data_IF_615818693140
#
_entry.id   IF_615818693140
#
_cell.length_a   1.000
_cell.length_b   1.000
_cell.length_c   1.000
_cell.angle_alpha   90.00
_cell.angle_beta   90.00
_cell.angle_gamma   90.00
#
_symmetry.space_group_name_H-M   'P 1'
#
loop_
_entity.id
_entity.type
_entity.pdbx_description
1 polymer ?
#
# COMPACT_ATOMS: atom_id res chain seq x y z
N UNK A 1 -20.81 10.56 -2.97
CA UNK A 1 -20.26 11.58 -2.04
C UNK A 1 -20.60 11.09 -0.28
N UNK A 2 -21.68 10.41 -0.57
CA UNK A 2 -22.21 10.07 0.96
C UNK A 2 -21.74 8.63 1.38
N UNK A 3 -20.82 7.45 0.55
CA UNK A 3 -19.94 6.74 1.20
C UNK A 3 -18.63 7.18 1.55
N UNK A 4 -17.87 8.64 0.55
CA UNK A 4 -16.74 9.12 1.04
C UNK A 4 -17.00 9.72 2.51
N UNK A 5 -17.98 10.06 2.98
CA UNK A 5 -18.20 11.03 3.82
C UNK A 5 -18.27 9.72 5.21
N UNK A 6 -18.96 8.50 4.97
CA UNK A 6 -19.10 7.73 6.01
C UNK A 6 -17.90 6.96 6.37
N UNK A 7 -16.62 6.66 5.13
CA UNK A 7 -15.71 5.71 5.12
C UNK A 7 -14.73 7.03 6.43
N UNK A 8 -14.63 8.05 5.79
CA UNK A 8 -13.95 9.28 6.78
C UNK A 8 -14.60 9.08 8.30
N UNK A 9 -15.47 9.25 8.04
CA UNK A 9 -16.15 8.85 9.47
C UNK A 9 -16.04 7.57 10.76
N UNK A 10 -16.18 6.53 9.60
CA UNK A 10 -15.92 5.11 10.28
C UNK A 10 -14.18 5.20 10.41
N UNK A 11 -13.53 5.89 9.86
CA UNK A 11 -11.88 6.21 10.69
C UNK A 11 -11.51 7.02 11.57
N UNK A 12 -12.68 8.17 11.53
CA UNK A 12 -12.29 8.76 12.69
C UNK A 12 -12.97 8.41 13.85
N UNK A 13 -14.23 7.84 13.72
CA UNK A 13 -15.07 7.05 14.78
C UNK A 13 -14.04 5.73 15.51
N UNK A 14 -13.44 5.28 14.50
CA UNK A 14 -12.29 4.13 14.82
C UNK A 14 -11.14 4.52 15.30
N UNK A 15 -10.89 5.93 15.86
CA UNK A 15 -9.65 6.32 15.75
C UNK A 15 -8.48 6.32 15.40
N UNK A 16 -8.67 6.01 14.42
CA UNK A 16 -7.08 5.61 13.13
C UNK A 16 -6.98 6.57 12.65
N UNK A 17 -7.65 8.05 12.67
CA UNK A 17 -7.03 9.41 12.06
C UNK A 17 -7.16 10.15 13.31
N UNK A 18 -7.78 9.91 14.56
CA UNK A 18 -7.90 11.31 15.36
C UNK A 18 -6.23 12.07 16.02
N UNK A 19 -5.13 11.60 15.99
CA UNK A 19 -4.13 12.15 16.53
C UNK A 19 -3.95 13.08 14.70
N UNK A 20 -3.30 12.66 14.24
CA UNK A 20 -3.23 13.19 12.31
C UNK A 20 -4.49 14.18 12.09
N UNK A 21 -5.54 13.91 12.71
CA UNK A 21 -6.55 15.16 12.50
C UNK A 21 -6.81 16.20 13.67
N UNK A 22 -6.45 16.06 14.43
CA UNK A 22 -6.40 16.96 16.08
C UNK A 22 -4.79 17.57 15.64
N UNK A 23 -3.84 16.91 14.92
CA UNK A 23 -2.45 17.77 14.86
C UNK A 23 -2.57 18.69 13.53
N UNK A 24 -3.73 18.60 12.43
CA UNK A 24 -4.01 19.20 11.85
C UNK A 24 -5.28 20.86 12.20
N UNK A 25 -5.71 20.27 12.93
CA UNK A 25 -6.74 21.14 13.43
C UNK A 25 -5.78 22.22 14.63
N UNK A 26 -4.81 21.95 14.90
CA UNK A 26 -3.97 23.26 15.74
C UNK A 26 -3.23 23.42 14.92
N UNK A 27 -3.09 23.70 13.90
CA UNK A 27 -2.67 24.91 12.74
C UNK A 27 -3.24 25.77 12.02
N UNK A 28 -3.23 27.34 12.03
CA UNK A 28 -3.81 28.17 11.53
C UNK A 28 -5.19 27.51 10.69
N UNK A 29 -6.36 28.38 10.64
CA UNK A 29 -7.27 27.97 10.37
C UNK A 29 -7.34 27.91 8.66
N UNK A 30 -6.83 28.33 7.59
CA UNK A 30 -5.88 28.94 6.31
C UNK A 30 -4.91 27.10 5.98
N UNK A 31 -4.39 27.11 6.98
CA UNK A 31 -3.04 26.40 6.36
C UNK A 31 -3.82 24.80 7.08
N UNK A 32 -4.35 24.49 7.99
CA UNK A 32 -5.29 23.42 8.51
C UNK A 32 -6.37 22.90 7.18
N UNK A 33 -7.20 23.88 6.59
CA UNK A 33 -8.34 23.53 5.83
C UNK A 33 -7.25 22.91 4.43
N UNK A 34 -6.28 23.51 4.27
CA UNK A 34 -5.61 22.72 2.94
C UNK A 34 -4.88 21.60 3.16
N UNK A 35 -4.44 21.22 3.84
CA UNK A 35 -3.86 19.92 4.77
C UNK A 35 -5.01 18.84 5.05
N UNK A 36 -6.40 19.63 5.86
CA UNK A 36 -7.31 18.72 6.09
C UNK A 36 -7.76 18.18 4.56
N UNK A 37 -7.99 19.22 3.27
CA UNK A 37 -8.46 18.28 2.24
C UNK A 37 -7.01 17.68 1.78
N UNK A 38 -5.96 17.80 1.97
CA UNK A 38 -4.41 16.75 1.23
C UNK A 38 -4.93 15.41 2.02
N UNK A 39 -4.81 15.42 3.19
CA UNK A 39 -4.85 14.39 3.88
C UNK A 39 -6.07 13.45 3.70
N UNK A 40 -7.40 14.41 3.79
CA UNK A 40 -8.60 13.78 3.36
C UNK A 40 -8.22 12.78 2.24
N UNK A 41 -8.16 13.83 1.11
CA UNK A 41 -8.09 13.00 -0.42
C UNK A 41 -6.85 11.56 -0.56
N UNK A 42 -5.69 11.23 0.73
CA UNK A 42 -4.73 10.80 0.20
C UNK A 42 -5.34 9.47 1.03
N UNK A 43 -6.24 9.63 2.05
CA UNK A 43 -6.99 8.62 2.86
C UNK A 43 -8.06 7.70 1.93
N UNK A 44 -8.94 8.99 1.29
CA UNK A 44 -9.67 8.35 0.15
C UNK A 44 -9.20 7.41 -0.93
N UNK A 45 -8.17 8.20 -1.74
CA UNK A 45 -7.75 7.08 -2.81
C UNK A 45 -6.45 6.07 -2.09
N UNK A 46 -6.00 5.93 -1.07
CA UNK A 46 -5.34 4.89 -0.55
C UNK A 46 -6.29 3.45 0.21
N UNK A 47 -8.10 4.38 0.32
CA UNK A 47 -8.88 3.42 1.01
C UNK A 47 -9.84 2.99 -0.82
N UNK A 48 -9.71 3.56 -1.24
CA UNK A 48 -10.42 3.66 -2.62
C UNK A 48 -9.25 2.17 -3.64
N UNK A 49 -7.99 2.60 -3.83
CA UNK A 49 -7.00 1.88 -4.03
C UNK A 49 -7.07 0.44 -3.62
N UNK A 50 -7.23 0.21 -2.24
CA UNK A 50 -7.05 -1.07 -1.74
C UNK A 50 -8.50 -1.95 -1.92
N UNK A 51 -9.72 -1.38 -2.16
CA UNK A 51 -11.00 -2.05 -2.23
C UNK A 51 -11.13 -2.21 -4.00
N UNK A 52 -10.14 -1.73 -4.76
CA UNK A 52 -10.14 -2.04 -5.86
C UNK A 52 -9.26 -3.35 -6.36
N UNK A 53 -8.22 -3.22 -5.45
CA UNK A 53 -7.65 -4.28 -5.44
C UNK A 53 -8.00 -5.83 -4.43
N UNK A 54 -8.65 -5.91 -3.64
CA UNK A 54 -9.59 -6.71 -3.24
C UNK A 54 -10.44 -7.06 -4.17
N UNK A 55 -11.03 -6.27 -5.10
CA UNK A 55 -12.18 -6.61 -6.19
C UNK A 55 -11.49 -7.65 -6.85
N UNK A 56 -10.28 -7.08 -7.41
CA UNK A 56 -9.96 -7.67 -8.59
C UNK A 56 -8.96 -9.27 -8.51
N UNK A 57 -9.14 -9.73 -6.84
CA UNK A 57 -8.64 -10.84 -6.67
C UNK A 57 -6.98 -11.15 -7.61
N UNK A 58 -5.92 -10.97 -7.70
CA UNK A 58 -4.75 -10.36 -8.42
C UNK A 58 -3.70 -11.17 -7.34
N UNK A 59 -3.70 -12.12 -7.32
CA UNK A 59 -2.17 -12.49 -6.38
C UNK A 59 -1.19 -11.86 -7.10
N UNK A 60 0.02 -11.59 -6.24
CA UNK A 60 1.08 -10.89 -6.24
C UNK A 60 2.35 -12.10 -6.04
N UNK A 61 3.12 -12.24 -6.67
CA UNK A 61 4.16 -12.80 -6.30
C UNK A 61 5.48 -11.96 -5.98
N UNK A 62 6.54 -11.96 -5.31
CA UNK A 62 7.37 -10.87 -5.00
C UNK A 62 8.85 -11.75 -4.49
N UNK A 63 9.72 -11.33 -4.73
CA UNK A 63 10.94 -12.39 -4.10
C UNK A 63 11.54 -11.50 -3.15
N UNK A 64 12.00 -11.89 -1.94
CA UNK A 64 12.04 -11.27 -0.99
C UNK A 64 13.72 -12.09 -0.72
N UNK A 65 14.72 -11.79 -0.21
CA UNK A 65 16.12 -12.52 0.07
C UNK A 65 16.00 -14.10 -0.33
N UNK A 66 15.85 -14.16 -1.69
CA UNK A 66 15.73 -15.22 -2.62
C UNK A 66 14.83 -16.30 -1.77
N UNK A 67 13.87 -15.78 -1.12
CA UNK A 67 12.40 -16.84 -0.95
C UNK A 67 11.25 -15.76 -2.04
N UNK A 68 10.74 -16.60 -2.60
CA UNK A 68 9.21 -16.54 -3.35
C UNK A 68 7.99 -16.23 -2.51
N UNK A 69 7.39 -15.31 -2.11
CA UNK A 69 6.50 -14.72 -1.28
C UNK A 69 4.62 -14.49 -2.24
N UNK A 70 4.04 -14.95 -2.01
CA UNK A 70 2.28 -14.80 -2.73
C UNK A 70 1.85 -13.49 -1.52
N UNK A 71 1.66 -12.16 -1.83
CA UNK A 71 0.77 -11.25 -1.69
C UNK A 71 -0.56 -11.57 -1.63
N UNK A 72 -1.54 -12.12 -1.37
CA UNK A 72 -2.93 -12.08 -1.30
C UNK A 72 -3.55 -10.56 -1.28
N UNK A 73 -4.92 -10.33 -1.75
CA UNK A 73 -5.92 -9.20 -1.80
C UNK A 73 -5.77 -8.34 -0.70
N UNK A 74 -5.92 -9.00 0.23
CA UNK A 74 -6.13 -8.60 1.88
C UNK A 74 -4.79 -8.62 2.42
N UNK A 75 -3.94 -8.15 1.81
CA UNK A 75 -2.18 -7.63 1.99
C UNK A 75 -1.64 -9.05 2.73
N UNK A 76 -2.39 -10.22 2.94
CA UNK A 76 -1.53 -11.24 3.58
C UNK A 76 -0.37 -11.81 3.32
N UNK A 77 0.75 -12.12 3.43
CA UNK A 77 1.75 -12.82 3.08
C UNK A 77 2.43 -14.14 3.07
N UNK A 78 2.15 -14.94 2.33
CA UNK A 78 2.41 -16.42 2.25
C UNK A 78 3.90 -16.97 1.24
N UNK A 79 4.59 -17.70 2.42
CA UNK A 79 5.53 -17.87 1.75
C UNK A 79 5.55 -19.14 1.26
N UNK A 80 6.09 -19.22 -0.58
CA UNK A 80 6.01 -20.46 -1.55
C UNK A 80 7.39 -21.35 -1.58
N UNK A 81 8.19 -20.51 -1.84
CA UNK A 81 9.48 -21.42 -2.20
C UNK A 81 10.67 -20.58 -1.67
N UNK A 82 12.18 -20.82 -1.37
CA UNK A 82 13.17 -20.56 -2.09
C UNK A 82 13.51 -20.78 -3.48
N UNK A 83 13.90 -19.40 -3.67
CA UNK A 83 14.53 -19.37 -5.07
C UNK A 83 16.15 -19.68 -5.04
N UNK A 84 16.18 -20.88 -5.72
CA UNK A 84 17.94 -21.18 -6.14
C UNK A 84 18.59 -20.69 -6.92
N UNK A 85 19.73 -20.11 -6.10
CA UNK A 85 20.44 -18.76 -6.79
C UNK A 85 21.00 -19.84 -8.06
N UNK A 86 21.02 -19.31 -9.32
CA UNK A 86 21.85 -20.03 -10.79
C UNK A 86 23.34 -19.99 -10.33
N UNK A 87 23.43 -21.85 -10.61
CA UNK A 87 24.89 -21.92 -9.70
C UNK A 87 25.73 -21.87 -11.13
N UNK A 88 25.10 -21.14 -12.60
CA UNK A 88 25.80 -21.44 -13.81
C UNK A 88 26.95 -20.12 -13.65
N UNK A 89 28.40 -20.46 -13.63
CA UNK A 89 29.08 -19.07 -13.96
C UNK A 89 28.93 -18.84 -15.37
N UNK A 90 28.60 -17.39 -15.33
CA UNK A 90 28.55 -17.17 -16.87
C UNK A 90 29.99 -16.82 -17.65
N UNK A 91 30.16 -17.68 -18.36
CA UNK A 91 31.52 -17.69 -19.36
C UNK A 91 31.88 -16.09 -19.56
N UNK A 92 33.01 -15.60 -19.22
CA UNK A 92 33.33 -14.11 -18.61
C UNK A 92 34.19 -13.90 -20.34
N UNK A 93 33.89 -15.15 -21.39
CA UNK A 93 34.51 -14.43 -22.73
C UNK A 93 33.23 -15.72 -23.78
N UNK A 94 32.76 -14.61 -24.53
CA UNK A 94 31.27 -15.00 -26.14
C UNK A 94 32.82 -15.13 -27.11
N UNK A 95 32.61 -16.17 -27.96
CA UNK A 95 33.15 -16.54 -29.12
C UNK A 95 32.35 -15.71 -30.19
N UNK A 96 32.39 -15.31 -30.89
CA UNK A 96 31.89 -14.15 -31.85
C UNK A 96 32.13 -15.39 -33.06
N UNK A 97 31.30 -16.06 -33.62
CA UNK A 97 31.37 -16.49 -34.69
C UNK A 97 31.28 -16.17 -36.08
#
# INVERSE_FOLDING_TARGET
MDNDKEIIQSLITGGIIGAALGALLSKSKETGIALGAMVGAAILATFKANEAARKTNITMFFEENNALYEIKADGSKHFVKNIEKPTKKLPQTFKLS
#
